data_IF_660896002764
#
_entry.id   IF_660896002764
#
_cell.length_a   1.000
_cell.length_b   1.000
_cell.length_c   1.000
_cell.angle_alpha   90.00
_cell.angle_beta   90.00
_cell.angle_gamma   90.00
#
_symmetry.space_group_name_H-M   'P 1'
#
loop_
_entity.id
_entity.type
_entity.pdbx_description
1 polymer ?
#
# COMPACT_ATOMS: atom_id res chain seq x y z
N UNK A 1 -31.09 20.75 53.85
CA UNK A 1 -32.62 20.75 53.85
C UNK A 1 -32.85 21.04 51.83
N UNK A 2 -33.05 19.67 51.63
CA UNK A 2 -33.43 19.41 50.42
C UNK A 2 -34.67 19.82 49.71
N UNK A 3 -34.07 20.37 48.27
CA UNK A 3 -35.09 20.26 47.41
C UNK A 3 -34.54 20.84 45.95
N UNK A 4 -35.43 19.39 45.26
CA UNK A 4 -34.78 18.73 43.94
C UNK A 4 -36.11 19.05 43.24
N UNK A 5 -35.98 19.68 41.95
CA UNK A 5 -36.77 19.51 40.76
C UNK A 5 -36.05 19.84 39.52
N UNK A 6 -35.72 18.59 38.75
CA UNK A 6 -35.76 18.84 37.57
C UNK A 6 -36.43 17.29 37.05
N UNK A 7 -38.01 16.79 36.49
CA UNK A 7 -38.63 15.96 36.39
C UNK A 7 -37.90 15.22 34.81
N UNK A 8 -37.99 14.09 34.98
CA UNK A 8 -37.59 12.84 34.22
C UNK A 8 -38.95 12.75 33.12
N UNK A 9 -38.93 12.98 32.02
CA UNK A 9 -39.77 12.27 30.97
C UNK A 9 -39.42 10.72 30.41
N UNK A 10 -39.99 9.68 30.81
CA UNK A 10 -40.17 8.18 30.40
C UNK A 10 -40.86 8.39 29.16
N UNK A 11 -40.59 8.04 27.73
CA UNK A 11 -42.05 7.77 27.11
C UNK A 11 -42.17 6.18 27.73
N UNK A 12 -43.87 6.12 27.23
CA UNK A 12 -44.54 4.94 27.51
C UNK A 12 -44.44 4.50 26.81
N UNK A 13 -44.63 2.94 26.57
CA UNK A 13 -45.21 2.11 25.67
C UNK A 13 -46.95 2.02 25.53
N UNK A 14 -47.42 2.04 24.71
CA UNK A 14 -48.58 1.61 24.80
C UNK A 14 -48.72 0.60 23.70
N UNK A 15 -49.60 -0.33 24.37
CA UNK A 15 -49.69 -1.50 23.26
C UNK A 15 -51.28 -1.11 22.68
N UNK A 16 -52.01 -1.05 21.71
CA UNK A 16 -52.98 -1.75 21.41
C UNK A 16 -53.83 -0.94 20.22
N UNK A 17 -53.86 -2.16 19.08
CA UNK A 17 -55.13 -2.51 18.49
C UNK A 17 -54.77 -2.52 17.13
N UNK A 18 -55.27 -4.41 16.78
CA UNK A 18 -55.33 -4.67 15.19
C UNK A 18 -57.21 -3.85 14.79
N UNK A 19 -56.23 -3.54 13.22
CA UNK A 19 -57.83 -3.53 12.73
C UNK A 19 -57.25 -3.76 11.09
N UNK A 20 -57.85 -4.78 10.54
CA UNK A 20 -57.46 -5.84 9.42
C UNK A 20 -57.97 -4.87 8.03
N UNK A 21 -57.08 -4.39 7.18
CA UNK A 21 -57.06 -3.74 5.63
C UNK A 21 -56.40 -4.80 4.72
N UNK A 22 -57.53 -5.55 4.38
CA UNK A 22 -56.87 -6.66 3.23
C UNK A 22 -56.74 -5.81 1.49
N UNK A 23 -55.61 -5.08 1.62
CA UNK A 23 -54.85 -4.51 0.17
C UNK A 23 -54.56 -5.68 -0.55
N UNK A 24 -54.85 -6.63 -1.19
CA UNK A 24 -54.14 -6.98 -2.54
C UNK A 24 -52.99 -6.34 -3.42
N UNK A 25 -51.81 -7.23 -3.67
CA UNK A 25 -50.71 -6.32 -4.06
C UNK A 25 -51.08 -6.23 -5.67
N UNK A 26 -51.55 -5.18 -5.89
CA UNK A 26 -50.88 -4.56 -7.48
C UNK A 26 -49.29 -4.54 -7.96
N UNK A 27 -49.76 -5.34 -8.69
CA UNK A 27 -48.04 -6.17 -9.57
C UNK A 27 -47.65 -4.27 -10.52
N UNK A 28 -46.87 -3.74 -10.19
CA UNK A 28 -45.41 -2.44 -10.77
C UNK A 28 -44.49 -3.41 -10.92
N UNK A 29 -43.89 -3.50 -12.37
CA UNK A 29 -42.98 -4.48 -13.00
C UNK A 29 -41.70 -3.62 -12.89
N UNK A 30 -41.16 -4.76 -12.21
CA UNK A 30 -39.74 -5.07 -12.68
C UNK A 30 -38.84 -4.06 -12.84
N UNK A 31 -37.99 -3.27 -12.19
CA UNK A 31 -36.74 -2.37 -12.44
C UNK A 31 -36.06 -2.28 -11.03
N UNK A 32 -36.82 -2.25 -9.63
CA UNK A 32 -35.48 -2.16 -8.53
C UNK A 32 -34.92 -3.77 -7.87
N UNK A 33 -36.04 -4.87 -8.29
CA UNK A 33 -35.70 -6.00 -7.80
C UNK A 33 -34.53 -6.46 -8.90
N UNK A 34 -34.31 -6.45 -10.39
CA UNK A 34 -32.85 -6.93 -10.78
C UNK A 34 -31.81 -5.95 -10.42
N UNK A 35 -32.01 -4.36 -9.98
CA UNK A 35 -30.85 -3.71 -9.78
C UNK A 35 -30.45 -4.20 -8.16
N UNK A 36 -31.31 -4.93 -7.40
CA UNK A 36 -31.23 -4.98 -6.21
C UNK A 36 -30.49 -6.64 -6.12
N UNK A 37 -30.55 -7.28 -7.03
CA UNK A 37 -30.23 -8.60 -7.19
C UNK A 37 -28.92 -8.76 -8.11
N UNK A 38 -28.74 -7.62 -8.99
CA UNK A 38 -27.13 -7.03 -9.49
C UNK A 38 -26.32 -6.72 -8.35
N UNK A 39 -27.14 -5.85 -7.46
CA UNK A 39 -25.97 -5.22 -6.65
C UNK A 39 -25.87 -6.50 -5.01
N UNK A 40 -26.69 -7.41 -5.02
CA UNK A 40 -26.48 -8.53 -3.94
C UNK A 40 -25.14 -9.48 -4.34
N UNK A 41 -25.66 -9.23 -6.05
CA UNK A 41 -24.57 -10.64 -6.32
C UNK A 41 -22.84 -9.86 -6.50
N UNK A 42 -23.00 -8.58 -6.86
CA UNK A 42 -21.79 -8.29 -7.11
C UNK A 42 -21.02 -7.86 -5.46
N UNK A 43 -22.11 -7.26 -4.39
CA UNK A 43 -21.64 -7.49 -3.29
C UNK A 43 -20.78 -8.50 -2.49
N UNK A 44 -21.86 -9.78 -3.32
CA UNK A 44 -21.29 -10.80 -2.67
C UNK A 44 -19.86 -11.35 -3.41
N UNK A 45 -19.96 -11.09 -4.61
CA UNK A 45 -18.61 -11.37 -5.30
C UNK A 45 -17.51 -10.37 -4.83
N UNK A 46 -17.88 -9.03 -4.39
CA UNK A 46 -16.22 -8.37 -3.94
C UNK A 46 -16.08 -8.95 -2.51
N UNK A 47 -17.31 -9.25 -1.42
CA UNK A 47 -16.95 -9.77 -0.88
C UNK A 47 -16.01 -11.73 -0.41
N UNK A 48 -16.74 -12.14 -1.37
CA UNK A 48 -16.19 -13.52 -1.55
C UNK A 48 -14.64 -13.29 -2.14
N UNK A 49 -14.07 -12.04 -2.92
CA UNK A 49 -13.03 -12.08 -3.45
C UNK A 49 -12.23 -11.31 -2.36
N UNK A 50 -12.44 -10.85 -0.96
CA UNK A 50 -11.89 -10.40 -0.29
C UNK A 50 -11.85 -11.15 0.64
N UNK A 51 -12.74 -12.13 0.92
CA UNK A 51 -12.63 -13.16 2.13
C UNK A 51 -11.28 -14.49 1.42
N UNK A 52 -11.21 -14.89 0.20
CA UNK A 52 -10.08 -15.36 -0.32
C UNK A 52 -8.54 -14.69 -0.15
N UNK A 53 -7.83 -15.30 0.95
CA UNK A 53 -7.03 -14.44 1.26
C UNK A 53 -7.07 -13.54 2.85
N UNK A 54 -7.96 -13.63 3.36
CA UNK A 54 -7.84 -13.54 4.42
C UNK A 54 -7.23 -14.23 5.39
N UNK A 55 -6.52 -13.99 6.92
CA UNK A 55 -6.01 -14.63 7.62
C UNK A 55 -6.58 -14.24 8.95
N UNK A 56 -6.83 -15.16 9.55
CA UNK A 56 -7.06 -14.61 10.98
C UNK A 56 -6.20 -14.72 11.63
N UNK A 57 -5.18 -13.68 11.95
CA UNK A 57 -3.57 -14.05 12.96
C UNK A 57 -3.44 -13.47 14.18
N UNK A 58 -3.88 -14.12 15.06
CA UNK A 58 -3.44 -13.98 17.05
C UNK A 58 -2.34 -13.20 16.76
N UNK A 59 -2.39 -12.03 17.13
CA UNK A 59 -1.07 -11.22 17.47
C UNK A 59 0.17 -11.84 18.72
N UNK A 60 -0.51 -13.15 19.34
CA UNK A 60 0.28 -13.41 20.03
C UNK A 60 1.28 -14.83 19.73
N UNK A 61 0.89 -14.89 18.25
CA UNK A 61 1.67 -16.09 17.56
C UNK A 61 2.97 -14.78 16.52
N UNK A 62 3.00 -13.42 17.01
CA UNK A 62 3.90 -12.75 15.92
C UNK A 62 5.28 -12.93 17.05
N UNK A 63 5.58 -12.49 18.40
CA UNK A 63 6.76 -12.94 19.15
C UNK A 63 7.05 -14.26 18.80
N UNK A 64 6.17 -15.43 18.84
CA UNK A 64 7.18 -16.99 18.98
C UNK A 64 7.21 -16.74 17.35
N UNK A 65 6.75 -16.31 16.11
CA UNK A 65 7.44 -16.01 14.56
C UNK A 65 8.67 -15.79 14.50
N UNK A 66 8.68 -14.61 15.21
CA UNK A 66 10.05 -13.44 15.28
C UNK A 66 11.30 -14.39 16.20
N UNK A 67 10.73 -15.16 16.88
CA UNK A 67 11.71 -15.96 17.85
C UNK A 67 12.30 -17.01 16.97
N UNK A 68 11.56 -17.58 16.21
CA UNK A 68 11.43 -18.70 15.39
C UNK A 68 12.06 -18.61 14.34
N UNK A 69 12.06 -17.23 13.71
CA UNK A 69 12.56 -16.66 12.80
C UNK A 69 14.10 -16.15 12.92
N UNK A 70 14.33 -15.91 14.36
CA UNK A 70 16.10 -15.40 14.67
C UNK A 70 16.66 -16.54 14.77
N UNK A 71 16.14 -18.31 15.52
CA UNK A 71 16.82 -19.12 15.81
C UNK A 71 16.96 -19.97 14.02
N UNK A 72 16.36 -19.84 13.43
CA UNK A 72 16.80 -20.36 11.98
C UNK A 72 17.49 -19.77 11.14
N UNK A 73 17.38 -17.86 10.88
CA UNK A 73 18.74 -17.52 10.86
C UNK A 73 20.07 -18.31 11.13
N UNK A 74 20.61 -17.98 12.44
CA UNK A 74 21.23 -17.91 13.80
C UNK A 74 21.75 -19.73 12.99
N UNK A 75 20.57 -20.89 12.57
CA UNK A 75 21.30 -21.82 12.12
C UNK A 75 21.92 -21.43 10.82
N UNK A 76 21.01 -20.98 9.93
CA UNK A 76 21.81 -20.64 8.49
C UNK A 76 22.76 -20.16 7.92
N UNK A 77 23.38 -19.40 9.35
CA UNK A 77 25.07 -18.53 9.20
C UNK A 77 26.05 -19.48 9.72
N UNK A 78 24.87 -20.25 10.64
CA UNK A 78 26.17 -21.26 10.98
C UNK A 78 26.44 -22.73 10.11
N UNK A 79 25.67 -22.67 9.16
CA UNK A 79 26.02 -23.70 8.22
C UNK A 79 26.39 -23.21 6.67
N UNK A 80 26.48 -21.72 6.96
CA UNK A 80 27.42 -20.94 5.85
C UNK A 80 26.08 -20.87 4.77
N UNK A 81 24.81 -20.42 4.27
CA UNK A 81 24.23 -21.01 3.85
C UNK A 81 23.94 -19.12 3.43
N UNK A 82 24.15 -18.46 4.18
CA UNK A 82 23.51 -16.67 4.04
C UNK A 82 24.85 -16.45 3.28
N UNK A 83 26.39 -16.97 3.37
CA UNK A 83 27.32 -16.44 2.14
C UNK A 83 27.08 -16.75 1.05
N UNK A 84 26.66 -18.11 0.85
CA UNK A 84 26.11 -18.37 -0.28
C UNK A 84 25.46 -17.94 -0.91
N UNK A 85 24.48 -16.84 -0.34
CA UNK A 85 23.28 -16.33 -0.89
C UNK A 85 23.78 -15.22 -0.90
N UNK A 86 24.80 -14.71 -0.87
CA UNK A 86 25.52 -13.06 -0.70
C UNK A 86 24.52 -12.65 0.34
N UNK A 87 23.87 -12.99 1.23
CA UNK A 87 22.99 -12.74 1.89
C UNK A 87 23.60 -12.32 3.58
N UNK A 88 23.81 -10.76 4.40
CA UNK A 88 24.27 -10.37 5.25
C UNK A 88 22.79 -10.06 6.33
N UNK A 89 23.05 -10.76 7.88
CA UNK A 89 22.23 -10.55 8.72
C UNK A 89 22.32 -8.63 9.20
N UNK A 90 21.48 -7.84 9.28
CA UNK A 90 21.37 -6.84 9.60
C UNK A 90 20.40 -6.57 10.87
N UNK A 91 20.32 -6.43 11.68
CA UNK A 91 19.99 -6.24 13.33
C UNK A 91 19.58 -6.97 13.67
N UNK A 92 19.89 -8.46 13.43
CA UNK A 92 19.91 -9.48 14.52
C UNK A 92 18.71 -10.28 13.56
N UNK A 93 17.81 -9.35 13.32
CA UNK A 93 16.63 -10.51 12.41
C UNK A 93 16.03 -10.08 11.03
N UNK A 94 16.49 -9.13 10.61
CA UNK A 94 16.53 -8.41 9.43
C UNK A 94 17.64 -9.02 8.27
N UNK A 95 17.05 -10.04 7.10
CA UNK A 95 18.32 -10.45 6.36
C UNK A 95 18.17 -9.44 5.36
N UNK A 96 19.62 -8.91 4.57
CA UNK A 96 20.01 -7.75 3.36
C UNK A 96 20.70 -9.28 2.86
N UNK A 97 19.82 -9.35 1.81
CA UNK A 97 20.00 -10.49 0.71
C UNK A 97 20.82 -9.49 -0.24
N UNK A 98 21.99 -9.29 -1.30
CA UNK A 98 22.73 -8.87 -2.33
C UNK A 98 22.70 -9.69 -3.62
N UNK A 99 21.76 -8.78 -4.61
CA UNK A 99 22.07 -9.46 -5.67
C UNK A 99 22.65 -9.19 -6.72
N UNK A 100 23.02 -9.58 -7.77
CA UNK A 100 23.79 -8.89 -9.00
C UNK A 100 22.81 -9.30 -10.52
N UNK A 101 22.02 -10.05 -10.10
CA UNK A 101 21.17 -10.33 -11.05
C UNK A 101 20.27 -9.53 -11.42
N UNK A 102 19.90 -8.61 -12.65
CA UNK A 102 19.37 -7.93 -13.32
C UNK A 102 20.26 -6.68 -13.69
N UNK A 103 21.47 -7.00 -13.51
CA UNK A 103 22.44 -5.99 -13.82
C UNK A 103 22.84 -5.84 -15.37
N UNK A 104 22.66 -6.81 -16.09
CA UNK A 104 23.06 -7.13 -17.27
C UNK A 104 21.71 -6.19 -17.91
N UNK A 105 20.20 -6.62 -17.43
CA UNK A 105 19.20 -6.27 -17.85
C UNK A 105 18.96 -4.42 -18.06
N UNK A 106 19.17 -4.11 -16.66
CA UNK A 106 19.49 -2.58 -16.20
C UNK A 106 20.25 -1.86 -17.71
N UNK A 107 21.72 -2.65 -17.67
CA UNK A 107 22.34 -1.97 -18.35
C UNK A 107 21.70 -1.70 -19.83
N UNK A 108 21.25 -2.91 -20.28
CA UNK A 108 20.75 -3.04 -21.30
C UNK A 108 19.69 -1.61 -21.78
N UNK A 109 18.48 -1.48 -20.88
CA UNK A 109 17.71 -1.14 -20.77
C UNK A 109 18.04 0.39 -20.44
N UNK A 110 19.41 0.54 -19.93
CA UNK A 110 19.38 1.90 -19.83
C UNK A 110 20.49 2.93 -20.78
N UNK A 111 20.55 1.93 -21.94
CA UNK A 111 21.48 2.18 -22.77
C UNK A 111 21.22 3.50 -23.62
N UNK A 112 19.93 3.98 -23.73
CA UNK A 112 19.19 5.30 -24.72
C UNK A 112 19.20 6.26 -23.59
N UNK A 113 20.12 6.43 -23.14
CA UNK A 113 20.74 7.24 -21.73
C UNK A 113 19.69 8.87 -22.21
N UNK A 114 19.48 9.64 -23.91
CA UNK A 114 18.92 10.89 -23.77
C UNK A 114 17.73 10.18 -23.14
N UNK A 115 16.76 9.51 -23.35
CA UNK A 115 15.48 9.14 -23.00
C UNK A 115 15.34 9.14 -21.46
N UNK A 116 16.30 8.24 -20.74
CA UNK A 116 16.14 8.29 -19.24
C UNK A 116 16.48 9.88 -18.64
N UNK A 117 17.43 10.38 -19.39
CA UNK A 117 17.49 12.16 -19.00
C UNK A 117 16.38 12.95 -18.64
N UNK A 118 15.58 12.51 -20.07
CA UNK A 118 14.05 13.25 -19.92
C UNK A 118 13.01 12.57 -19.10
N UNK A 119 12.93 11.31 -18.90
CA UNK A 119 11.96 10.66 -18.07
C UNK A 119 12.53 11.33 -17.21
N UNK A 120 13.63 11.61 -16.28
CA UNK A 120 13.97 11.97 -15.02
C UNK A 120 13.45 13.22 -14.69
N UNK A 121 13.77 14.45 -15.86
CA UNK A 121 12.85 15.29 -15.57
C UNK A 121 11.53 15.72 -15.97
N UNK A 122 10.91 14.91 -16.27
CA UNK A 122 9.22 14.57 -16.15
C UNK A 122 9.31 13.95 -15.11
N UNK A 123 9.96 13.38 -14.40
CA UNK A 123 9.64 12.45 -12.88
C UNK A 123 9.77 13.51 -12.08
N UNK A 124 10.55 14.38 -12.28
CA UNK A 124 11.03 15.27 -11.13
C UNK A 124 9.33 16.11 -11.43
N UNK A 125 9.25 17.04 -12.01
CA UNK A 125 7.87 17.56 -12.89
C UNK A 125 6.52 17.62 -11.69
N UNK A 126 6.77 15.54 -12.55
CA UNK A 126 5.31 15.28 -11.65
C UNK A 126 5.33 14.71 -9.98
N UNK A 127 6.54 14.16 -9.87
CA UNK A 127 7.17 13.91 -8.07
C UNK A 127 6.41 15.66 -7.56
N UNK A 128 6.91 16.50 -7.87
CA UNK A 128 7.08 18.13 -6.75
C UNK A 128 5.32 18.33 -7.47
N UNK A 129 4.58 18.21 -8.56
CA UNK A 129 3.23 18.49 -8.26
C UNK A 129 2.12 17.35 -7.65
N UNK A 130 2.81 16.13 -7.85
CA UNK A 130 1.55 15.54 -6.97
C UNK A 130 2.34 15.52 -5.27
N UNK A 131 3.71 15.73 -4.72
CA UNK A 131 3.25 16.25 -3.21
C UNK A 131 2.91 17.79 -3.41
N UNK A 132 2.95 18.36 -4.04
CA UNK A 132 1.76 19.67 -4.12
C UNK A 132 0.77 19.40 -3.92
N UNK A 133 0.35 19.13 -4.73
CA UNK A 133 -1.22 18.34 -4.32
C UNK A 133 -1.64 17.84 -3.31
N UNK A 134 -1.23 16.87 -2.83
CA UNK A 134 -0.92 16.00 -1.49
C UNK A 134 -0.88 17.04 -0.36
N UNK A 135 0.10 17.87 -0.48
CA UNK A 135 0.13 19.15 0.39
C UNK A 135 -1.14 19.88 0.71
N UNK A 136 -1.42 20.49 -0.57
CA UNK A 136 -2.73 21.33 -0.43
C UNK A 136 -3.85 20.25 0.03
N UNK A 137 -4.32 19.42 -0.63
CA UNK A 137 -5.34 18.54 -0.12
C UNK A 137 -5.48 18.43 1.72
N UNK A 138 -4.05 17.71 1.89
CA UNK A 138 -4.06 17.89 3.59
C UNK A 138 -4.43 18.90 3.76
N UNK A 139 -4.38 20.16 3.54
CA UNK A 139 -4.39 21.67 4.02
C UNK A 139 -5.59 21.99 4.30
N UNK A 140 -6.14 21.57 2.80
CA UNK A 140 -7.47 22.24 2.72
C UNK A 140 -8.74 20.95 3.37
N UNK A 141 -8.33 20.01 3.90
CA UNK A 141 -8.79 18.75 4.41
C UNK A 141 -8.76 19.20 6.22
N UNK A 142 -7.60 19.90 6.95
CA UNK A 142 -7.30 20.49 7.89
C UNK A 142 -8.11 21.63 8.20
N UNK A 143 -8.26 22.21 7.41
CA UNK A 143 -9.14 23.36 7.48
C UNK A 143 -10.17 23.22 7.45
N UNK A 144 -10.70 22.38 6.41
CA UNK A 144 -12.01 21.98 6.26
C UNK A 144 -12.54 21.65 7.62
N UNK A 145 -11.69 20.53 8.34
CA UNK A 145 -12.32 19.96 9.78
C UNK A 145 -12.27 20.56 10.64
N UNK A 146 -11.66 21.65 10.73
CA UNK A 146 -11.83 23.17 11.76
C UNK A 146 -13.20 24.36 11.80
N UNK A 147 -13.02 24.09 9.92
CA UNK A 147 -14.61 25.03 9.70
C UNK A 147 -15.61 23.86 10.22
N UNK A 148 -16.01 22.66 9.85
CA UNK A 148 -16.71 21.90 9.34
C UNK A 148 -16.11 20.76 10.51
N UNK A 149 -16.64 20.29 11.73
CA UNK A 149 -15.71 19.36 12.67
C UNK A 149 -17.22 18.09 12.04
N UNK A 150 -16.19 16.61 11.53
CA UNK A 150 -17.01 15.73 11.22
C UNK A 150 -18.01 14.94 11.80
N UNK A 151 -18.89 14.67 12.08
CA UNK A 151 -20.16 14.44 12.76
C UNK A 151 -19.40 12.64 13.03
N UNK A 152 -18.61 12.06 12.41
CA UNK A 152 -18.17 10.75 12.19
C UNK A 152 -17.38 10.69 13.33
N UNK A 153 -17.84 9.38 14.02
CA UNK A 153 -16.95 8.55 15.28
C UNK A 153 -15.69 8.38 14.91
N UNK A 154 -14.79 8.76 15.88
CA UNK A 154 -13.36 8.29 15.45
C UNK A 154 -13.08 6.90 15.16
N UNK A 155 -12.75 6.93 14.33
CA UNK A 155 -12.30 5.49 13.37
C UNK A 155 -11.45 4.55 14.94
N UNK A 156 -11.86 3.33 14.87
CA UNK A 156 -11.42 2.33 15.58
C UNK A 156 -10.19 2.60 15.61
N UNK A 157 -9.17 2.26 16.50
CA UNK A 157 -7.86 2.54 16.71
C UNK A 157 -7.18 1.07 15.28
N UNK A 158 -7.86 0.06 14.92
CA UNK A 158 -7.43 -0.84 13.99
C UNK A 158 -8.00 -0.41 12.66
N UNK A 159 -8.52 1.03 12.52
CA UNK A 159 -8.52 1.37 11.25
C UNK A 159 -7.71 2.31 10.93
N UNK A 160 -7.11 2.82 12.06
CA UNK A 160 -6.02 3.84 11.79
C UNK A 160 -4.48 3.32 11.41
N UNK A 161 -4.39 1.70 11.83
CA UNK A 161 -3.20 1.37 11.45
C UNK A 161 -3.23 0.31 10.55
N UNK A 162 -2.70 1.05 9.11
CA UNK A 162 -2.40 0.04 8.11
C UNK A 162 -1.83 -1.06 7.97
N UNK A 163 -1.81 -2.16 8.58
CA UNK A 163 -1.29 -3.02 8.62
C UNK A 163 -2.27 -4.12 8.04
N UNK A 164 -1.72 -4.72 6.84
CA UNK A 164 -2.50 -5.86 5.95
C UNK A 164 -2.56 -6.75 6.88
N UNK A 165 -4.09 -7.53 6.72
CA UNK A 165 -4.53 -8.76 7.02
C UNK A 165 -5.11 -8.27 8.51
N UNK A 166 -5.12 -6.57 9.52
CA UNK A 166 -5.76 -6.51 10.71
C UNK A 166 -6.97 -5.81 9.89
N UNK A 167 -6.78 -4.98 9.11
CA UNK A 167 -7.91 -4.03 7.81
C UNK A 167 -8.93 -5.51 7.10
N UNK A 168 -9.55 -5.56 7.06
CA UNK A 168 -10.52 -7.01 6.13
C UNK A 168 -10.47 -6.45 4.63
N UNK A 169 -10.18 -5.15 4.73
CA UNK A 169 -10.34 -4.48 3.22
C UNK A 169 -9.04 -4.70 2.31
N UNK A 170 -7.92 -5.34 2.70
CA UNK A 170 -6.83 -5.41 2.24
C UNK A 170 -6.30 -6.95 2.11
N UNK A 171 -6.64 -8.09 1.63
CA UNK A 171 -6.43 -8.73 1.10
C UNK A 171 -4.43 -8.96 1.46
N UNK A 172 -4.18 -9.82 2.53
CA UNK A 172 -2.84 -10.21 2.67
C UNK A 172 -1.56 -10.30 1.61
N UNK A 173 -2.40 -11.34 0.71
CA UNK A 173 -1.62 -11.80 -0.25
C UNK A 173 -1.14 -10.94 -1.57
N UNK A 174 -2.56 -10.92 -2.16
CA UNK A 174 -2.79 -9.75 -3.07
C UNK A 174 -1.99 -8.13 -2.96
N UNK A 175 -2.20 -8.02 -1.47
CA UNK A 175 -1.47 -6.61 -0.93
C UNK A 175 -0.17 -6.81 -1.42
N UNK A 176 0.82 -8.09 -0.81
CA UNK A 176 1.80 -8.35 -0.55
C UNK A 176 2.34 -8.38 -1.63
N UNK A 177 1.89 -8.89 -2.63
CA UNK A 177 2.20 -9.03 -4.15
C UNK A 177 2.71 -7.60 -4.63
N UNK A 178 1.36 -6.93 -4.97
CA UNK A 178 1.05 -5.77 -5.49
C UNK A 178 2.37 -4.67 -4.78
N UNK A 179 2.64 -5.07 -3.28
CA UNK A 179 3.68 -4.45 -2.69
C UNK A 179 5.13 -4.63 -3.14
N UNK A 180 5.25 -6.32 -3.53
CA UNK A 180 6.66 -6.29 -4.37
C UNK A 180 6.93 -5.74 -5.05
N UNK A 181 5.88 -6.12 -6.05
CA UNK A 181 5.86 -5.43 -7.58
C UNK A 181 6.17 -4.19 -7.50
N UNK A 182 5.78 -3.38 -6.93
CA UNK A 182 5.77 -1.78 -6.81
C UNK A 182 7.65 -1.60 -5.90
N UNK A 183 8.06 -1.88 -5.15
CA UNK A 183 9.21 -2.16 -4.83
C UNK A 183 10.09 -2.39 -5.69
N UNK A 184 10.18 -3.90 -6.44
CA UNK A 184 11.22 -4.32 -7.21
C UNK A 184 10.89 -2.96 -8.19
N UNK A 185 9.60 -2.26 -8.98
CA UNK A 185 9.80 -1.55 -10.20
C UNK A 185 9.98 0.26 -9.60
N UNK A 186 10.12 0.41 -8.24
CA UNK A 186 10.94 1.66 -7.93
C UNK A 186 12.52 1.20 -7.90
N UNK A 187 12.95 0.41 -7.26
CA UNK A 187 14.14 0.30 -7.01
C UNK A 187 14.72 0.24 -8.44
N UNK A 188 14.25 -0.33 -9.31
CA UNK A 188 14.75 -0.31 -10.80
C UNK A 188 14.51 0.88 -11.72
N UNK A 189 13.49 1.66 -11.40
CA UNK A 189 13.18 3.05 -11.80
C UNK A 189 14.30 3.99 -11.22
N UNK A 190 14.87 3.86 -10.01
CA UNK A 190 16.78 4.40 -9.36
C UNK A 190 17.14 4.13 -10.23
N UNK A 191 17.74 2.92 -10.44
CA UNK A 191 18.52 2.52 -11.02
C UNK A 191 19.00 2.76 -12.45
N UNK A 192 17.54 2.78 -13.35
CA UNK A 192 17.66 3.16 -14.78
C UNK A 192 18.07 4.53 -14.26
N UNK A 193 17.86 5.15 -13.88
CA UNK A 193 17.84 7.02 -14.11
C UNK A 193 19.43 7.32 -13.29
N UNK A 194 19.91 6.60 -12.56
CA UNK A 194 21.31 6.41 -11.91
C UNK A 194 22.22 6.12 -13.13
N UNK A 195 21.51 4.95 -13.85
CA UNK A 195 23.02 4.88 -15.09
C UNK A 195 22.60 5.59 -16.40
N UNK A 196 21.21 6.80 -16.43
CA UNK A 196 21.03 7.61 -17.02
C UNK A 196 22.11 9.03 -17.02
N UNK A 197 22.25 8.96 -16.06
CA UNK A 197 22.90 10.25 -15.26
C UNK A 197 24.09 9.42 -15.35
N UNK A 198 24.41 8.32 -15.60
CA UNK A 198 26.14 7.96 -15.72
C UNK A 198 26.79 7.38 -14.66
N UNK A 199 26.15 7.23 -13.40
CA UNK A 199 26.18 6.97 -11.63
C UNK A 199 26.61 5.08 -12.52
N UNK A 200 27.70 4.22 -12.20
CA UNK A 200 27.36 3.36 -11.41
C UNK A 200 26.76 2.63 -10.36
N UNK A 201 26.05 1.01 -10.93
CA UNK A 201 25.04 0.70 -9.60
C UNK A 201 26.16 -0.55 -9.39
N UNK A 202 26.12 -1.45 -7.94
CA UNK A 202 27.10 -2.05 -8.29
C UNK A 202 26.35 -3.46 -7.47
N UNK A 203 25.44 -3.40 -6.61
CA UNK A 203 24.31 -4.47 -6.76
C UNK A 203 23.29 -4.05 -6.38
N UNK A 204 22.04 -4.67 -6.41
CA UNK A 204 20.60 -4.76 -6.06
C UNK A 204 20.55 -5.23 -4.53
N UNK A 205 19.86 -4.93 -3.23
CA UNK A 205 19.56 -5.38 -2.47
C UNK A 205 17.64 -5.62 -1.94
N UNK A 206 17.97 -6.67 -1.08
CA UNK A 206 16.47 -6.60 -0.60
C UNK A 206 16.79 -6.74 0.99
N UNK A 207 15.93 -6.38 1.46
CA UNK A 207 15.94 -6.11 2.93
C UNK A 207 14.60 -6.81 3.36
N UNK A 208 15.01 -8.16 4.06
CA UNK A 208 13.73 -8.76 4.76
C UNK A 208 13.22 -9.29 5.81
N UNK A 209 12.35 -9.13 6.30
CA UNK A 209 12.07 -10.06 7.90
C UNK A 209 11.17 -10.77 7.42
N UNK A 210 11.59 -12.17 7.62
CA UNK A 210 11.01 -13.30 7.52
C UNK A 210 10.98 -13.61 5.95
N UNK A 211 9.98 -14.26 5.60
CA UNK A 211 9.18 -13.76 4.43
C UNK A 211 8.76 -12.84 3.81
N UNK A 212 8.56 -11.64 4.33
CA UNK A 212 8.17 -10.28 4.44
C UNK A 212 9.13 -9.34 3.87
N UNK A 213 9.27 -9.09 2.40
CA UNK A 213 10.02 -7.73 2.19
C UNK A 213 9.44 -6.68 2.95
N UNK A 214 10.76 -6.10 3.12
CA UNK A 214 10.56 -4.95 4.12
C UNK A 214 10.87 -3.65 3.18
N UNK A 215 11.89 -3.87 2.12
CA UNK A 215 12.22 -3.05 1.04
C UNK A 215 13.28 -3.69 -0.10
N UNK A 216 13.35 -2.88 -1.15
CA UNK A 216 14.45 -3.09 -1.65
C UNK A 216 15.36 -2.18 -1.26
N UNK A 217 16.54 -2.10 -1.94
CA UNK A 217 17.49 -0.80 -2.38
C UNK A 217 18.96 -1.05 -3.46
N UNK A 218 18.69 -0.29 -4.69
CA UNK A 218 19.83 0.18 -5.16
C UNK A 218 20.77 0.35 -3.95
N UNK A 219 22.19 -0.23 -4.32
CA UNK A 219 23.65 0.30 -3.78
C UNK A 219 24.15 0.94 -5.08
N UNK A 220 23.67 2.42 -5.14
CA UNK A 220 24.49 3.47 -6.22
C UNK A 220 26.04 3.19 -5.55
N UNK A 221 27.05 4.04 -6.13
CA UNK A 221 28.98 4.26 -5.37
C UNK A 221 28.24 5.00 -4.40
N UNK A 222 27.86 5.33 -3.55
CA UNK A 222 27.22 6.20 -2.61
C UNK A 222 27.75 7.95 -2.39
N UNK A 223 29.42 7.62 -2.52
CA UNK A 223 30.37 8.84 -3.13
C UNK A 223 29.89 9.60 -4.43
N UNK A 224 29.79 9.06 -5.41
CA UNK A 224 28.95 9.43 -6.76
C UNK A 224 27.79 10.41 -6.20
N UNK A 225 26.90 9.87 -5.64
CA UNK A 225 25.47 10.23 -5.43
C UNK A 225 25.84 11.95 -4.31
N UNK A 226 26.92 11.82 -3.30
CA UNK A 226 26.94 13.09 -2.69
C UNK A 226 27.86 13.67 -3.28
N UNK A 227 28.47 13.42 -4.90
CA UNK A 227 29.46 14.26 -5.69
C UNK A 227 28.42 14.60 -6.66
N UNK A 228 27.28 14.11 -7.13
CA UNK A 228 26.48 14.67 -7.74
C UNK A 228 25.96 16.30 -8.10
N UNK A 229 26.12 17.03 -8.73
CA UNK A 229 24.90 18.21 -8.18
C UNK A 229 23.80 18.06 -7.71
N UNK A 230 22.68 19.04 -7.44
CA UNK A 230 21.78 18.90 -6.45
C UNK A 230 20.65 18.60 -7.52
N UNK A 231 20.44 19.11 -8.89
CA UNK A 231 19.32 18.56 -9.71
C UNK A 231 19.30 17.57 -9.99
N UNK A 232 20.28 16.77 -10.19
CA UNK A 232 20.68 15.10 -10.42
C UNK A 232 20.02 14.41 -9.60
N UNK A 233 20.69 14.65 -7.99
CA UNK A 233 20.12 14.32 -7.02
C UNK A 233 18.58 14.38 -6.68
N UNK A 234 18.54 15.31 -6.87
CA UNK A 234 16.36 15.66 -6.93
C UNK A 234 15.96 14.58 -7.44
N UNK A 235 16.74 14.35 -9.00
CA UNK A 235 15.90 13.50 -10.45
C UNK A 235 16.08 12.02 -9.61
N UNK A 236 16.85 11.99 -9.23
CA UNK A 236 17.00 10.09 -8.64
C UNK A 236 16.63 10.15 -7.48
N UNK A 237 16.28 11.50 -6.39
CA UNK A 237 14.70 10.59 -5.68
C UNK A 237 13.75 10.39 -6.07
N UNK A 238 13.15 11.70 -7.13
CA UNK A 238 11.99 11.83 -7.86
C UNK A 238 11.42 10.23 -8.58
N UNK A 239 12.96 9.58 -8.92
CA UNK A 239 12.68 8.33 -9.72
C UNK A 239 11.53 7.40 -9.43
N UNK A 240 12.20 6.89 -8.51
CA UNK A 240 11.56 5.56 -7.82
C UNK A 240 9.47 6.04 -7.75
N UNK A 241 9.49 6.88 -6.74
CA UNK A 241 8.14 7.37 -6.25
C UNK A 241 7.49 8.24 -7.75
N UNK A 242 8.16 8.74 -8.85
CA UNK A 242 7.29 8.61 -10.01
C UNK A 242 7.39 7.37 -10.68
N UNK A 243 8.13 6.14 -11.08
CA UNK A 243 7.89 5.27 -11.29
C UNK A 243 6.86 4.28 -11.08
N UNK A 244 6.98 4.49 -9.83
CA UNK A 244 5.43 3.45 -9.00
C UNK A 244 3.66 4.66 -9.88
N UNK A 245 3.66 5.73 -9.84
CA UNK A 245 2.50 6.59 -10.32
C UNK A 245 2.51 6.36 -11.57
N UNK A 246 3.71 5.83 -12.23
CA UNK A 246 3.45 5.97 -14.18
C UNK A 246 3.13 4.87 -14.12
N UNK A 247 3.41 3.53 -13.62
CA UNK A 247 2.85 1.86 -13.36
C UNK A 247 1.44 1.85 -12.72
N UNK A 248 1.37 2.60 -11.59
CA UNK A 248 0.07 2.63 -11.33
C UNK A 248 -1.34 3.10 -12.42
N UNK A 249 -0.37 4.22 -13.10
CA UNK A 249 -1.64 5.37 -13.64
C UNK A 249 -1.38 4.16 -15.64
N UNK A 250 -0.91 3.43 -15.76
CA UNK A 250 -0.42 2.65 -17.09
C UNK A 250 -1.40 1.68 -16.65
N UNK A 251 -1.16 1.17 -15.47
CA UNK A 251 -2.52 -0.47 -15.08
C UNK A 251 -3.57 -0.05 -14.95
N UNK A 252 -3.86 0.90 -14.59
CA UNK A 252 -5.01 1.76 -14.40
C UNK A 252 -6.11 1.99 -16.09
N UNK A 253 -4.85 2.27 -16.70
CA UNK A 253 -5.46 2.65 -18.11
C UNK A 253 -5.69 1.55 -18.65
N UNK A 254 -5.09 0.80 -18.44
CA UNK A 254 -4.93 -1.02 -18.99
C UNK A 254 -6.34 -1.78 -18.18
N UNK A 255 -6.21 -1.44 -17.35
CA UNK A 255 -7.89 -2.09 -16.76
C UNK A 255 -9.15 -1.44 -17.25
N UNK A 256 -8.78 0.15 -17.21
CA UNK A 256 -10.30 0.71 -17.80
C UNK A 256 -10.24 0.40 -19.04
N UNK A 257 -9.09 0.26 -19.87
CA UNK A 257 -9.59 -0.34 -21.21
C UNK A 257 -10.01 -1.58 -21.34
N UNK A 258 -9.69 -2.28 -20.63
CA UNK A 258 -10.72 -3.99 -20.80
C UNK A 258 -11.74 -4.10 -19.88
N UNK A 259 -12.05 -2.64 -19.30
CA UNK A 259 -13.72 -2.62 -18.79
C UNK A 259 -14.85 -1.76 -19.82
N UNK A 260 -13.93 -1.13 -20.66
CA UNK A 260 -14.67 -0.54 -22.00
C UNK A 260 -15.09 -1.43 -23.50
#
# INVERSE_FOLDING_TARGET
MIAPIYRSSMIRWRLDATCFNLQLPIHEPSHSRVGALIDMEASTHATMAASWGAVDFDWRIIPLLIFGWYLLLKRWERDGVLDRWNATRVFGFVLMVRTKKGLDLLEKVAKPRRFWRIYGEISLWVCTFAMFMVALVVLLAFVGAILSPPDVPPPTASELVAIPGINPMIPLWWGLIGFIVALVIHEFGHGLLARGHGMRIRSFGLLQLGPLPLGAFAEPEGEELFKAPRRERQRMFAAGPATNLFAAFVLLLLLGGIAG
#
